data_IF_460629151203
#
_entry.id   IF_460629151203
#
_cell.length_a   1.000
_cell.length_b   1.000
_cell.length_c   1.000
_cell.angle_alpha   90.00
_cell.angle_beta   90.00
_cell.angle_gamma   90.00
#
_symmetry.space_group_name_H-M   'P 1'
#
loop_
_entity.id
_entity.type
_entity.pdbx_description
1 polymer ?
#
# COMPACT_ATOMS: atom_id res chain seq x y z
N UNK A 1 15.83 -8.10 -11.73
CA UNK A 1 15.81 -7.01 -10.68
C UNK A 1 14.70 -7.80 -9.83
N UNK A 2 14.48 -7.69 -8.32
CA UNK A 2 13.22 -7.79 -7.27
C UNK A 2 11.99 -6.70 -7.82
N UNK A 3 10.91 -7.69 -7.50
CA UNK A 3 9.59 -6.78 -7.88
C UNK A 3 9.45 -5.59 -6.91
N UNK A 4 9.27 -4.46 -7.21
CA UNK A 4 8.81 -3.45 -6.17
C UNK A 4 7.21 -4.04 -5.54
N UNK A 5 7.60 -3.92 -4.00
CA UNK A 5 6.80 -4.51 -2.75
C UNK A 5 5.59 -2.94 -2.42
N UNK A 6 4.55 -3.25 -3.00
CA UNK A 6 3.46 -1.98 -2.75
C UNK A 6 2.66 -2.27 -1.53
N UNK A 7 3.05 -1.41 -0.61
CA UNK A 7 2.08 -1.56 0.99
C UNK A 7 0.77 -0.95 0.91
N UNK A 8 -0.09 -1.29 0.79
CA UNK A 8 -1.74 -0.65 0.23
C UNK A 8 -1.73 -0.14 2.23
N UNK A 9 -2.44 1.00 2.56
CA UNK A 9 -3.58 1.71 3.75
C UNK A 9 -4.73 1.20 3.46
N UNK A 10 -4.94 1.38 4.21
CA UNK A 10 -7.25 0.97 3.81
C UNK A 10 -7.56 2.36 3.49
N UNK A 11 -7.40 2.96 2.98
CA UNK A 11 -7.81 4.52 2.90
C UNK A 11 -7.75 4.06 0.79
N UNK A 12 -6.49 3.47 0.97
CA UNK A 12 -6.24 3.54 -0.59
C UNK A 12 -7.34 2.21 -1.55
N UNK A 13 -6.84 0.83 -0.52
CA UNK A 13 -8.05 0.25 -0.76
C UNK A 13 -9.26 -0.13 -0.92
N UNK A 14 -10.14 0.95 0.23
CA UNK A 14 -11.28 1.44 -0.21
C UNK A 14 -11.51 2.10 -0.70
N UNK A 15 -11.22 2.90 -1.81
CA UNK A 15 -10.88 3.56 -2.82
C UNK A 15 -10.86 2.50 -4.15
N UNK A 16 -9.82 1.71 -4.19
CA UNK A 16 -9.32 0.81 -5.55
C UNK A 16 -10.80 0.06 -5.36
N UNK A 17 -11.54 -0.49 -4.32
CA UNK A 17 -13.08 -1.32 -3.77
C UNK A 17 -13.82 -0.21 -4.69
N UNK A 18 -14.18 0.58 -3.72
CA UNK A 18 -15.51 1.17 -5.01
C UNK A 18 -15.45 2.15 -6.08
N UNK A 19 -13.99 2.42 -6.41
CA UNK A 19 -13.50 3.06 -7.55
C UNK A 19 -13.84 2.38 -9.14
N UNK A 20 -13.33 3.86 -10.11
CA UNK A 20 -14.37 3.34 -11.46
C UNK A 20 -12.77 2.45 -12.31
N UNK A 21 -13.11 1.54 -13.14
CA UNK A 21 -12.55 0.44 -13.92
C UNK A 21 -11.31 1.43 -14.07
N UNK A 22 -11.00 2.23 -14.54
CA UNK A 22 -9.75 3.32 -15.11
C UNK A 22 -9.47 4.19 -14.12
N UNK A 23 -9.59 3.77 -12.61
CA UNK A 23 -8.75 4.79 -11.79
C UNK A 23 -7.36 4.33 -11.69
N UNK A 24 -5.95 5.39 -11.00
CA UNK A 24 -4.91 4.65 -10.91
C UNK A 24 -5.08 3.50 -9.88
N UNK A 25 -5.70 3.58 -8.78
CA UNK A 25 -5.40 1.86 -8.03
C UNK A 25 -6.12 0.96 -8.60
N UNK A 26 -7.69 0.84 -9.72
CA UNK A 26 -7.75 -0.37 -10.39
C UNK A 26 -6.12 -0.47 -11.29
N UNK A 27 -5.74 0.29 -11.95
CA UNK A 27 -4.27 0.17 -13.34
C UNK A 27 -3.07 -0.50 -12.11
N UNK A 28 -2.90 -0.33 -10.82
CA UNK A 28 -1.86 -0.42 -10.22
C UNK A 28 -2.47 -2.24 -9.58
N UNK A 29 -3.95 -2.71 -9.16
CA UNK A 29 -3.95 -3.79 -9.22
C UNK A 29 -4.04 -4.63 -10.48
N UNK A 30 -4.11 -4.19 -11.62
CA UNK A 30 -3.62 -4.62 -12.85
C UNK A 30 -2.36 -5.13 -12.89
N UNK A 31 -1.23 -4.30 -12.72
CA UNK A 31 -0.17 -4.85 -12.17
C UNK A 31 0.17 -6.23 -11.26
N UNK A 32 -0.51 -5.96 -10.13
CA UNK A 32 -0.46 -7.22 -8.93
C UNK A 32 -0.88 -8.49 -9.96
N UNK A 33 -2.22 -8.17 -10.38
CA UNK A 33 -2.70 -9.64 -11.38
C UNK A 33 -1.83 -9.93 -12.53
N UNK A 34 -0.94 -9.46 -12.94
CA UNK A 34 0.23 -9.90 -13.96
C UNK A 34 1.46 -10.18 -13.33
N UNK A 35 1.12 -10.14 -12.16
CA UNK A 35 2.71 -10.49 -10.96
C UNK A 35 3.92 -9.59 -11.43
N UNK A 36 3.97 -8.32 -11.77
CA UNK A 36 4.47 -7.44 -11.94
C UNK A 36 4.86 -6.64 -10.78
N UNK A 37 4.08 -6.78 -10.25
CA UNK A 37 4.54 -6.57 -8.52
C UNK A 37 4.17 -7.00 -7.11
N UNK A 38 4.69 -7.19 -6.07
CA UNK A 38 4.14 -7.50 -5.05
C UNK A 38 3.43 -6.79 -4.20
N UNK A 39 2.11 -7.08 -4.19
CA UNK A 39 0.96 -6.36 -3.38
C UNK A 39 0.37 -6.54 -2.18
N UNK A 40 0.77 -6.09 -0.80
CA UNK A 40 0.81 -6.47 0.59
C UNK A 40 -0.12 -5.52 1.36
N UNK A 41 -1.08 -6.40 2.55
CA UNK A 41 -1.57 -5.21 3.44
C UNK A 41 -0.93 -6.12 4.64
N UNK A 42 -1.54 -5.32 5.92
CA UNK A 42 -1.50 -6.31 7.23
C UNK A 42 -3.41 -6.65 7.26
N UNK A 43 -3.51 -7.09 8.93
CA UNK A 43 -4.29 -7.52 9.34
C UNK A 43 -4.79 -6.23 9.95
N UNK A 44 -4.62 -4.88 10.36
CA UNK A 44 -5.39 -3.84 10.68
C UNK A 44 -5.86 -3.48 9.23
N UNK A 45 -4.97 -3.24 8.64
CA UNK A 45 -5.74 -2.75 6.91
C UNK A 45 -6.90 -3.73 6.53
N UNK A 46 -6.49 -4.86 6.78
CA UNK A 46 -8.18 -5.76 6.29
C UNK A 46 -9.23 -5.59 7.24
N UNK A 47 -9.02 -5.61 8.07
CA UNK A 47 -10.09 -5.02 9.58
C UNK A 47 -10.68 -4.07 9.24
N UNK A 48 -10.15 -2.70 8.84
CA UNK A 48 -10.51 -1.75 8.70
C UNK A 48 -11.33 -1.48 7.08
N UNK A 49 -10.81 -1.61 6.29
CA UNK A 49 -11.36 -1.98 5.00
C UNK A 49 -12.79 -2.94 5.15
N UNK A 50 -12.91 -3.73 5.88
CA UNK A 50 -14.08 -4.39 6.21
C UNK A 50 -14.91 -4.02 6.55
N UNK A 51 -14.47 -3.56 7.97
CA UNK A 51 -15.35 -2.69 8.69
C UNK A 51 -16.14 -1.62 7.96
N UNK A 52 -15.56 -0.71 7.34
CA UNK A 52 -15.54 0.12 6.41
C UNK A 52 -16.89 0.10 5.45
N UNK A 53 -16.16 -0.69 4.82
CA UNK A 53 -17.20 -1.60 3.17
C UNK A 53 -18.01 -2.24 3.85
N UNK A 54 -18.19 -2.72 4.78
CA UNK A 54 -19.40 -3.59 5.37
C UNK A 54 -21.13 -2.24 5.34
N UNK A 55 -20.65 -1.05 5.11
CA UNK A 55 -21.31 -0.41 5.36
C UNK A 55 -22.20 0.02 3.82
N UNK A 56 -21.88 -0.62 3.18
CA UNK A 56 -22.13 -0.45 1.51
C UNK A 56 -22.26 -1.60 1.03
N UNK A 57 -22.68 -3.01 1.83
CA UNK A 57 -23.49 -4.01 1.79
C UNK A 57 -22.09 -5.05 1.44
N UNK A 58 -22.88 -6.70 1.53
CA UNK A 58 -22.38 -7.24 0.89
C UNK A 58 -21.61 -7.76 -0.08
N UNK A 59 -22.08 -7.66 -1.12
CA UNK A 59 -21.95 -7.60 -2.85
C UNK A 59 -20.42 -6.40 -3.05
N UNK A 60 -20.53 -5.40 -2.32
CA UNK A 60 -19.22 -4.93 -2.11
C UNK A 60 -17.73 -6.05 -1.07
N UNK A 61 -18.04 -5.99 -0.30
CA UNK A 61 -17.22 -7.57 0.81
C UNK A 61 -16.71 -8.52 -0.37
N UNK A 62 -17.96 -9.01 -0.62
CA UNK A 62 -17.68 -9.94 -2.31
C UNK A 62 -16.28 -9.50 -3.30
N UNK A 63 -16.78 -8.05 -3.37
CA UNK A 63 -15.98 -7.87 -4.54
C UNK A 63 -14.67 -7.07 -4.03
N UNK A 64 -14.33 -6.77 -2.55
CA UNK A 64 -12.87 -6.93 -2.39
C UNK A 64 -12.39 -8.36 -1.89
N UNK A 65 -12.75 -9.11 -1.17
CA UNK A 65 -12.15 -10.65 -1.87
C UNK A 65 -12.01 -11.14 -2.66
N UNK A 66 -12.04 -10.42 -3.83
CA UNK A 66 -11.98 -10.81 -5.19
C UNK A 66 -10.82 -10.31 -6.01
N UNK A 67 -10.26 -8.79 -5.68
CA UNK A 67 -10.08 -7.77 -5.87
C UNK A 67 -8.28 -8.31 -5.03
N UNK A 68 -8.74 -9.04 -3.75
CA UNK A 68 -7.50 -9.31 -3.08
C UNK A 68 -6.70 -10.53 -3.62
N UNK A 69 -7.98 -11.70 -4.27
CA UNK A 69 -7.52 -12.78 -4.67
C UNK A 69 -6.83 -12.39 -6.38
N UNK A 70 -7.01 -11.57 -7.01
CA UNK A 70 -7.01 -11.59 -8.52
C UNK A 70 -5.45 -10.50 -8.36
N UNK A 71 -5.28 -9.86 -7.37
CA UNK A 71 -4.25 -9.29 -7.50
C UNK A 71 -3.22 -9.46 -6.53
N UNK A 72 -3.43 -10.59 -6.28
CA UNK A 72 -2.74 -11.54 -5.80
C UNK A 72 -1.73 -11.17 -3.93
N UNK A 73 -2.99 -10.17 -3.53
CA UNK A 73 -2.29 -10.07 -2.10
C UNK A 73 -1.57 -10.50 -1.09
N UNK A 74 -0.85 -10.55 -0.49
CA UNK A 74 -0.50 -11.37 0.88
C UNK A 74 -0.60 -10.77 1.98
N UNK A 75 -0.32 -11.00 2.83
CA UNK A 75 -1.02 -11.09 4.43
C UNK A 75 0.98 -10.69 4.76
N UNK A 76 0.74 -9.59 5.63
CA UNK A 76 2.35 -9.36 6.42
C UNK A 76 1.95 -9.61 7.73
N UNK A 77 3.28 -10.35 8.37
CA UNK A 77 2.68 -10.22 9.97
C UNK A 77 2.38 -9.36 10.44
N UNK A 78 2.13 -9.21 11.92
CA UNK A 78 1.84 -8.16 12.78
C UNK A 78 3.52 -7.43 13.35
N UNK A 79 3.19 -6.00 13.03
CA UNK A 79 4.11 -5.89 13.04
C UNK A 79 5.11 -5.79 14.65
N UNK A 80 6.42 -5.62 15.26
CA UNK A 80 6.82 -5.73 16.29
C UNK A 80 6.76 -4.32 17.47
N UNK A 81 6.09 -4.79 18.50
CA UNK A 81 5.85 -3.83 19.24
C UNK A 81 7.04 -2.60 19.61
N UNK A 82 8.01 -3.11 19.27
CA UNK A 82 9.46 -1.96 19.12
C UNK A 82 9.28 -1.09 17.83
N UNK A 83 9.40 -1.79 16.95
CA UNK A 83 9.02 -0.91 15.29
C UNK A 83 7.67 0.07 15.22
N UNK A 84 6.55 -0.56 16.34
CA UNK A 84 5.36 0.45 15.92
C UNK A 84 5.66 1.50 17.08
N UNK A 85 6.52 1.17 18.35
CA UNK A 85 7.09 2.50 18.79
C UNK A 85 7.79 3.36 18.72
N UNK A 86 9.28 2.80 17.84
CA UNK A 86 9.58 3.65 16.77
C UNK A 86 8.94 4.17 15.77
N UNK A 87 7.82 3.61 15.15
CA UNK A 87 6.86 4.79 13.82
C UNK A 87 6.42 5.62 14.84
N UNK A 88 5.35 5.59 16.14
CA UNK A 88 4.59 5.95 16.73
C UNK A 88 5.47 7.57 17.28
N UNK A 89 7.08 7.56 17.10
CA UNK A 89 7.84 8.50 17.49
C UNK A 89 7.86 9.65 15.60
N UNK A 90 7.43 9.15 15.22
CA UNK A 90 7.82 9.73 13.75
C UNK A 90 6.26 9.80 13.50
N UNK A 91 5.15 9.42 13.90
CA UNK A 91 3.69 9.36 12.96
C UNK A 91 2.93 10.40 14.68
N UNK A 92 3.24 10.57 15.28
CA UNK A 92 2.78 11.27 16.41
C UNK A 92 0.82 10.07 16.65
N UNK A 93 1.28 9.19 15.99
CA UNK A 93 -0.37 8.20 16.26
C UNK A 93 -0.34 7.10 16.09
N UNK A 94 -0.68 6.43 17.30
CA UNK A 94 -0.02 4.54 17.40
C UNK A 94 -0.94 3.95 15.70
N UNK A 95 -2.18 4.08 15.49
CA UNK A 95 -2.72 3.24 14.57
C UNK A 95 -2.11 3.31 12.82
N UNK A 96 -1.91 4.64 13.07
CA UNK A 96 -1.13 5.06 11.21
C UNK A 96 0.60 4.26 11.92
N UNK A 97 0.90 4.62 12.59
CA UNK A 97 2.45 3.70 13.75
C UNK A 97 2.08 2.76 13.22
N UNK A 98 0.97 1.82 13.36
CA UNK A 98 1.17 0.20 13.17
C UNK A 98 0.75 0.00 11.77
N UNK A 99 0.47 0.95 10.89
CA UNK A 99 0.28 0.89 9.16
C UNK A 99 1.82 1.05 8.82
N UNK A 100 2.29 1.94 9.01
CA UNK A 100 3.74 2.08 8.78
C UNK A 100 4.90 1.07 9.25
N UNK A 101 5.18 0.92 10.44
CA UNK A 101 5.44 -0.14 10.64
C UNK A 101 5.37 -1.86 9.81
N UNK A 102 4.26 -2.68 9.32
CA UNK A 102 3.77 -3.48 8.78
C UNK A 102 4.80 -3.42 7.20
N UNK A 103 4.54 -1.76 6.62
CA UNK A 103 4.88 -1.47 5.78
C UNK A 103 6.74 -1.73 5.93
N UNK A 104 7.29 -1.36 6.82
CA UNK A 104 8.69 -1.07 7.46
C UNK A 104 8.94 -2.28 7.08
N UNK A 105 8.64 -3.73 8.34
CA UNK A 105 8.92 -4.75 8.67
C UNK A 105 8.98 -5.44 7.21
N UNK A 106 7.81 -5.73 6.38
CA UNK A 106 7.99 -6.43 5.31
C UNK A 106 8.75 -6.08 4.08
N UNK A 107 9.54 -4.69 4.28
CA UNK A 107 10.43 -4.27 3.17
C UNK A 107 9.84 -3.48 1.91
N UNK A 108 8.52 -2.75 2.49
CA UNK A 108 7.89 -2.68 1.34
C UNK A 108 8.41 -0.78 0.73
N UNK A 109 8.57 -1.09 -1.08
CA UNK A 109 8.61 0.10 -1.58
C UNK A 109 8.09 1.19 -1.27
N UNK A 110 6.63 1.30 -1.23
CA UNK A 110 6.04 2.00 -1.18
C UNK A 110 4.91 1.84 -0.32
N UNK A 111 4.27 2.54 0.35
CA UNK A 111 3.43 2.54 1.01
C UNK A 111 2.33 3.32 0.17
N UNK A 112 0.97 3.00 -0.33
CA UNK A 112 0.03 3.40 -0.52
C UNK A 112 -1.04 4.18 0.27
N UNK A 113 -1.11 5.69 0.07
CA UNK A 113 -2.21 6.00 0.94
C UNK A 113 -2.71 7.40 0.81
N UNK A 114 -3.88 7.94 1.24
CA UNK A 114 -4.34 9.30 0.51
C UNK A 114 -4.37 10.04 2.17
N UNK A 115 -3.89 9.31 3.30
CA UNK A 115 -3.58 10.28 4.23
C UNK A 115 -2.57 11.65 4.16
N UNK A 116 -2.70 12.58 3.84
CA UNK A 116 -1.61 13.85 3.31
C UNK A 116 -1.48 14.23 5.26
N UNK A 117 -2.33 14.61 5.48
CA UNK A 117 -1.88 15.08 6.96
C UNK A 117 -1.23 14.52 8.10
N UNK A 118 -0.97 12.94 7.85
CA UNK A 118 -0.33 12.08 8.88
C UNK A 118 0.64 11.32 8.26
N UNK A 119 0.39 10.86 6.64
CA UNK A 119 1.64 10.48 6.47
C UNK A 119 1.94 10.50 4.93
N UNK A 120 1.21 11.51 4.09
CA UNK A 120 2.27 12.02 3.06
C UNK A 120 2.78 12.97 2.91
N UNK A 121 2.49 14.37 3.84
CA UNK A 121 3.24 15.12 3.97
C UNK A 121 4.34 15.56 5.43
N UNK A 122 4.14 13.69 5.83
CA UNK A 122 5.70 13.72 6.96
C UNK A 122 6.85 13.51 6.74
N UNK A 123 7.63 15.01 7.08
CA UNK A 123 8.95 14.68 6.40
C UNK A 123 9.71 13.84 7.04
N UNK A 124 9.15 13.06 8.22
CA UNK A 124 9.90 11.93 8.70
C UNK A 124 9.85 11.32 8.12
N UNK A 125 8.64 10.61 7.24
CA UNK A 125 8.80 9.15 6.59
C UNK A 125 9.46 8.71 5.28
N UNK A 126 9.87 8.13 4.89
CA UNK A 126 10.73 8.00 3.72
C UNK A 126 11.85 7.85 4.08
N UNK A 127 13.00 8.04 2.94
CA UNK A 127 14.42 7.91 3.28
C UNK A 127 14.71 8.96 3.83
N UNK A 128 15.80 9.61 4.62
CA UNK A 128 17.24 8.43 4.58
C UNK A 128 16.43 7.44 6.20
N UNK A 129 15.43 7.60 6.70
CA UNK A 129 14.92 7.15 7.49
C UNK A 129 14.70 5.30 7.85
N UNK A 130 13.49 5.68 6.69
CA UNK A 130 12.99 4.31 6.05
C UNK A 130 13.45 4.28 4.48
N UNK A 131 13.33 3.27 4.37
CA UNK A 131 13.42 2.69 2.69
C UNK A 131 12.09 3.08 2.40
N UNK A 132 10.96 2.98 2.50
CA UNK A 132 9.81 2.75 2.27
C UNK A 132 9.43 4.43 1.92
N UNK A 133 9.09 4.77 0.62
CA UNK A 133 8.36 6.40 0.59
C UNK A 133 6.76 6.12 0.64
N UNK A 134 6.21 7.25 0.80
CA UNK A 134 4.52 7.21 1.34
C UNK A 134 4.10 7.99 -0.34
N UNK A 135 3.30 7.35 -1.01
CA UNK A 135 2.75 8.26 -2.38
C UNK A 135 1.07 7.98 -2.44
N UNK A 136 0.71 8.46 -2.58
CA UNK A 136 -0.58 8.09 -4.03
C UNK A 136 -1.12 7.19 -4.74
N UNK A 137 -1.98 6.43 -5.09
CA UNK A 137 -1.96 5.39 -6.27
C UNK A 137 -1.46 5.81 -7.38
N UNK A 138 -1.78 7.29 -7.71
CA UNK A 138 -1.70 8.11 -8.77
C UNK A 138 0.13 8.08 -9.00
N UNK A 139 0.93 9.00 -8.12
CA UNK A 139 2.27 8.89 -7.62
C UNK A 139 3.32 7.45 -8.01
N UNK A 140 2.31 6.44 -7.62
CA UNK A 140 2.82 5.25 -7.60
C UNK A 140 2.58 4.84 -8.97
N UNK A 141 1.96 5.10 -9.30
CA UNK A 141 1.59 4.68 -10.92
C UNK A 141 2.53 4.95 -12.03
N UNK A 142 2.51 6.33 -11.94
CA UNK A 142 3.64 7.12 -12.79
C UNK A 142 5.41 6.80 -12.40
N UNK A 143 5.59 6.47 -11.09
CA UNK A 143 6.74 5.56 -10.62
C UNK A 143 7.13 4.13 -11.34
N UNK A 144 6.42 3.79 -11.39
CA UNK A 144 5.92 2.35 -12.12
C UNK A 144 6.57 2.83 -13.46
N UNK A 145 6.09 2.62 -13.91
CA UNK A 145 5.50 3.53 -15.48
C UNK A 145 7.33 3.90 -15.76
N UNK A 146 8.11 4.86 -15.28
CA UNK A 146 9.12 5.21 -14.86
C UNK A 146 9.97 4.52 -15.01
N UNK A 147 9.96 3.46 -13.57
CA UNK A 147 11.22 2.56 -13.50
C UNK A 147 10.75 1.19 -14.54
N UNK A 148 9.79 1.41 -14.95
CA UNK A 148 10.06 0.16 -16.30
C UNK A 148 10.43 0.47 -17.48
N UNK A 149 10.20 1.79 -17.95
CA UNK A 149 10.99 2.38 -19.00
C UNK A 149 12.72 2.55 -18.76
N UNK A 150 13.20 2.79 -17.65
CA UNK A 150 14.34 2.93 -17.13
C UNK A 150 15.16 1.29 -17.17
N UNK A 151 14.87 0.37 -16.86
CA UNK A 151 15.00 -1.15 -16.60
C UNK A 151 15.14 -1.85 -18.23
N UNK A 152 14.39 -1.16 -19.74
CA UNK A 152 14.54 -1.69 -21.11
C UNK A 152 16.08 -0.90 -21.03
N UNK A 153 16.56 -0.43 -21.04
CA UNK A 153 17.37 0.10 -21.48
C UNK A 153 18.97 -1.14 -20.91
N UNK A 154 19.56 -1.02 -22.43
CA UNK A 154 20.37 -2.29 -22.28
C UNK A 154 21.73 -2.00 -21.25
N UNK A 155 21.87 -2.52 -20.40
CA UNK A 155 23.49 -2.01 -19.71
C UNK A 155 24.37 -2.06 -20.15
N UNK A 156 24.86 -0.50 -20.55
CA UNK A 156 26.09 -0.58 -21.19
C UNK A 156 27.22 -1.53 -20.33
#
# INVERSE_FOLDING_TARGET
MPKPILFWDSAALIRAVLGEANSPYRQLMQWGEIGAVDMRLSRDVTRETERVLRRFGEDVIEDLARILDRARFALTLDPAEETVDWCAQLTGYRPDARIVAAAHECNADVLLTFDRQHLLDNPLLGPPEMRCVVRTPGECLGWLRTRLTQGDSPAD
#
